data_IF_620265388740
#
_entry.id   IF_620265388740
#
_cell.length_a   1.000
_cell.length_b   1.000
_cell.length_c   1.000
_cell.angle_alpha   90.00
_cell.angle_beta   90.00
_cell.angle_gamma   90.00
#
_symmetry.space_group_name_H-M   'P 1'
#
loop_
_entity.id
_entity.type
_entity.pdbx_description
1 polymer ?
#
# COMPACT_ATOMS: atom_id res chain seq x y z
N UNK A 1 1.59 -18.75 54.11
CA UNK A 1 0.85 -17.78 54.99
C UNK A 1 0.30 -16.68 53.69
N UNK A 2 -1.12 -16.89 53.89
CA UNK A 2 -2.36 -15.87 53.87
C UNK A 2 -2.71 -15.29 52.99
N UNK A 3 -3.58 -15.96 52.52
CA UNK A 3 -4.63 -15.04 51.28
C UNK A 3 -5.78 -14.39 52.39
N UNK A 4 -6.43 -13.36 52.06
CA UNK A 4 -8.14 -13.62 51.47
C UNK A 4 -8.63 -12.79 50.25
N UNK A 5 -9.52 -13.41 49.69
CA UNK A 5 -10.74 -12.77 48.99
C UNK A 5 -11.74 -12.26 49.76
N UNK A 6 -13.13 -12.20 49.37
CA UNK A 6 -13.23 -11.21 48.17
C UNK A 6 -14.69 -10.53 49.24
N UNK A 7 -15.27 -9.34 48.53
CA UNK A 7 -16.15 -8.72 48.97
C UNK A 7 -16.70 -8.30 47.69
N UNK A 8 -18.13 -9.08 47.80
CA UNK A 8 -19.32 -8.94 46.81
C UNK A 8 -20.40 -7.95 47.33
N UNK A 9 -20.61 -6.73 46.34
CA UNK A 9 -22.05 -6.30 46.72
C UNK A 9 -23.12 -5.82 45.22
N UNK A 10 -24.10 -6.49 45.48
CA UNK A 10 -24.92 -6.79 44.13
C UNK A 10 -26.40 -5.16 44.68
N UNK A 11 -26.50 -4.79 44.08
CA UNK A 11 -27.55 -3.75 44.29
C UNK A 11 -28.75 -3.97 42.96
N UNK A 12 -29.64 -4.57 42.67
CA UNK A 12 -30.86 -4.23 42.34
C UNK A 12 -32.08 -2.93 42.46
N UNK A 13 -31.97 -2.07 41.50
CA UNK A 13 -33.53 -1.63 41.88
C UNK A 13 -34.72 -1.94 40.63
N UNK A 14 -35.54 -2.19 40.98
CA UNK A 14 -36.49 -2.57 39.50
C UNK A 14 -37.81 -0.81 39.81
N UNK A 15 -38.22 -1.00 38.27
CA UNK A 15 -39.68 -0.26 37.93
C UNK A 15 -40.12 0.93 37.79
N UNK A 16 -40.60 1.23 36.53
CA UNK A 16 -42.07 1.36 36.70
C UNK A 16 -42.48 1.49 35.07
N UNK A 17 -43.44 0.67 34.83
CA UNK A 17 -44.44 1.09 33.69
C UNK A 17 -45.37 2.23 34.01
N UNK A 18 -45.58 3.08 33.09
CA UNK A 18 -46.75 4.08 32.87
C UNK A 18 -47.31 3.97 31.46
N UNK A 19 -48.39 3.14 31.06
CA UNK A 19 -49.03 3.32 30.53
C UNK A 19 -50.45 4.69 29.97
N UNK A 20 -50.46 5.60 29.06
CA UNK A 20 -51.88 6.31 28.47
C UNK A 20 -51.54 5.74 27.36
N UNK A 21 -53.35 5.63 27.14
CA UNK A 21 -53.76 5.51 25.91
C UNK A 21 -54.79 6.75 25.73
N UNK A 22 -55.10 7.46 24.73
CA UNK A 22 -56.06 7.89 24.36
C UNK A 22 -55.68 8.66 22.86
N UNK A 23 -56.88 8.55 21.99
CA UNK A 23 -57.47 9.35 21.34
C UNK A 23 -57.36 9.45 19.89
N UNK A 24 -57.74 8.61 19.12
CA UNK A 24 -57.89 8.92 17.52
C UNK A 24 -58.63 9.78 17.15
N UNK A 25 -58.42 10.47 15.82
CA UNK A 25 -58.91 11.14 14.41
C UNK A 25 -58.37 10.53 13.50
N UNK A 26 -59.29 10.28 12.31
CA UNK A 26 -59.11 9.84 11.14
C UNK A 26 -58.72 10.97 10.14
N UNK A 27 -57.76 10.72 9.80
CA UNK A 27 -56.62 11.58 9.02
C UNK A 27 -57.19 10.71 7.17
N UNK A 28 -57.50 11.52 6.30
CA UNK A 28 -57.82 11.34 4.89
C UNK A 28 -57.03 10.72 4.39
N UNK A 29 -57.04 9.73 3.69
CA UNK A 29 -56.06 9.21 2.58
C UNK A 29 -55.49 10.11 1.42
N UNK A 30 -54.57 10.53 1.23
CA UNK A 30 -54.31 11.63 0.28
C UNK A 30 -53.34 10.31 -0.07
N UNK A 31 -53.73 10.01 -1.45
CA UNK A 31 -53.17 9.21 -2.54
C UNK A 31 -52.32 9.57 -3.24
N UNK A 32 -50.22 9.68 -3.01
CA UNK A 32 -49.17 10.00 -3.19
C UNK A 32 -49.24 8.95 -4.72
N UNK A 33 -49.54 9.60 -5.66
CA UNK A 33 -49.26 8.86 -6.81
C UNK A 33 -47.54 8.45 -6.91
N UNK A 34 -47.35 7.06 -7.08
CA UNK A 34 -45.88 6.37 -7.06
C UNK A 34 -44.88 7.24 -8.17
N UNK A 35 -44.18 7.68 -8.13
CA UNK A 35 -43.19 8.08 -8.73
C UNK A 35 -42.15 6.99 -9.54
N UNK A 36 -42.56 6.29 -10.49
CA UNK A 36 -41.68 5.54 -11.15
C UNK A 36 -40.39 5.50 -11.15
N UNK A 37 -39.49 4.56 -10.57
CA UNK A 37 -37.88 4.54 -10.58
C UNK A 37 -37.23 4.99 -12.02
N UNK A 38 -37.14 6.50 -11.81
CA UNK A 38 -36.11 6.70 -12.93
C UNK A 38 -35.18 5.71 -13.42
N UNK A 39 -35.15 4.99 -14.18
CA UNK A 39 -33.81 4.01 -14.19
C UNK A 39 -33.07 5.40 -14.76
N UNK A 40 -31.87 5.07 -14.47
CA UNK A 40 -30.70 5.90 -15.08
C UNK A 40 -30.07 5.28 -16.15
N UNK A 41 -30.07 5.75 -17.56
CA UNK A 41 -28.82 5.41 -18.41
C UNK A 41 -28.04 4.56 -17.81
N UNK A 42 -27.24 3.38 -18.20
CA UNK A 42 -26.34 2.55 -18.27
C UNK A 42 -25.36 3.60 -18.57
N UNK A 43 -24.26 4.42 -17.30
CA UNK A 43 -23.14 5.00 -17.77
C UNK A 43 -22.35 4.67 -19.08
N UNK A 44 -21.97 4.55 -19.85
CA UNK A 44 -20.84 4.60 -20.72
C UNK A 44 -19.91 4.41 -19.88
N UNK A 45 -19.37 3.47 -20.38
CA UNK A 45 -17.86 3.47 -20.07
C UNK A 45 -16.59 4.41 -20.22
N UNK A 46 -16.38 5.04 -19.04
CA UNK A 46 -15.63 6.25 -18.82
C UNK A 46 -14.18 6.10 -19.65
N UNK A 47 -13.97 6.94 -20.99
CA UNK A 47 -12.75 7.28 -21.89
C UNK A 47 -11.88 7.54 -20.74
N UNK A 48 -12.09 8.11 -19.73
CA UNK A 48 -11.19 8.50 -18.38
C UNK A 48 -10.41 8.01 -17.78
N UNK A 49 -10.52 6.42 -18.33
CA UNK A 49 -9.74 5.14 -17.54
C UNK A 49 -8.57 5.14 -18.36
N UNK A 50 -8.68 5.01 -19.56
CA UNK A 50 -7.64 5.35 -20.51
C UNK A 50 -7.03 6.49 -21.00
N UNK A 51 -6.92 7.41 -20.10
CA UNK A 51 -6.39 9.06 -20.11
C UNK A 51 -5.12 8.86 -19.60
N UNK A 52 -4.07 10.23 -19.72
CA UNK A 52 -2.84 9.90 -19.16
C UNK A 52 -2.75 11.73 -18.96
N UNK A 53 -3.92 12.01 -17.82
CA UNK A 53 -3.75 13.57 -17.75
C UNK A 53 -3.08 14.46 -17.29
N UNK A 54 -1.91 13.72 -16.95
CA UNK A 54 -0.85 14.48 -16.27
C UNK A 54 0.34 13.98 -16.70
N UNK A 55 0.43 12.98 -17.82
CA UNK A 55 1.39 12.73 -19.03
C UNK A 55 2.61 12.33 -17.91
N UNK A 56 2.57 11.29 -17.20
CA UNK A 56 3.32 10.83 -16.35
C UNK A 56 3.86 9.55 -16.47
N UNK A 57 2.98 8.77 -17.43
CA UNK A 57 2.97 7.24 -18.45
C UNK A 57 1.97 6.71 -17.53
N UNK A 58 1.35 6.69 -16.37
CA UNK A 58 0.31 5.73 -15.87
C UNK A 58 -0.89 6.39 -16.46
N UNK A 59 -2.36 5.40 -16.67
CA UNK A 59 -3.48 5.91 -17.11
C UNK A 59 -4.46 6.25 -15.77
N UNK A 60 -4.87 7.12 -15.99
CA UNK A 60 -5.54 7.92 -14.67
C UNK A 60 -6.42 6.88 -14.24
N UNK A 61 -6.87 5.51 -14.82
CA UNK A 61 -7.21 4.66 -13.97
C UNK A 61 -6.87 3.21 -13.06
N UNK A 62 -5.35 3.90 -13.18
CA UNK A 62 -4.34 2.90 -12.67
C UNK A 62 -3.78 3.51 -11.60
N UNK A 63 -4.12 5.12 -11.39
CA UNK A 63 -3.95 6.03 -10.41
C UNK A 63 -4.78 6.01 -9.22
N UNK A 64 -4.58 6.36 -7.50
CA UNK A 64 -5.34 6.51 -6.49
C UNK A 64 -5.59 8.09 -6.36
N UNK A 65 -6.63 8.25 -6.75
CA UNK A 65 -6.78 9.62 -6.81
C UNK A 65 -7.65 10.43 -5.39
N UNK A 66 -8.16 9.26 -4.82
CA UNK A 66 -8.54 9.77 -3.44
C UNK A 66 -8.04 9.55 -2.27
N UNK A 67 -7.92 10.63 -1.48
CA UNK A 67 -7.03 10.43 -0.09
C UNK A 67 -7.43 9.12 0.61
N UNK A 68 -8.73 8.40 0.73
CA UNK A 68 -8.98 7.30 1.42
C UNK A 68 -8.11 6.00 0.75
N UNK A 69 -8.10 6.39 -0.43
CA UNK A 69 -7.70 4.92 -1.25
C UNK A 69 -6.03 5.32 -0.75
N UNK A 70 -5.39 6.22 -1.70
CA UNK A 70 -4.10 6.13 -1.15
C UNK A 70 -3.54 5.98 0.63
N UNK A 71 -4.32 6.61 1.41
CA UNK A 71 -4.31 6.30 2.71
C UNK A 71 -4.31 4.74 2.98
N UNK A 72 -4.89 4.24 2.42
CA UNK A 72 -5.13 2.53 2.77
C UNK A 72 -3.91 1.83 1.24
N UNK A 73 -3.80 1.96 0.39
CA UNK A 73 -2.37 1.36 -0.22
C UNK A 73 -1.40 1.56 0.75
N UNK A 74 -0.79 2.82 1.14
CA UNK A 74 -0.19 2.77 2.42
C UNK A 74 0.45 2.27 3.13
N UNK A 75 -1.06 2.04 3.90
CA UNK A 75 -0.84 1.20 4.84
C UNK A 75 -0.96 -0.45 4.64
N UNK A 76 -1.60 -0.93 3.29
CA UNK A 76 -1.57 -2.51 3.25
C UNK A 76 -0.07 -2.78 2.53
N UNK A 77 0.73 -1.70 1.44
CA UNK A 77 1.50 -1.89 1.32
C UNK A 77 3.19 -1.79 2.14
N UNK A 78 2.74 -1.05 3.03
CA UNK A 78 4.04 -0.71 3.84
C UNK A 78 3.84 -1.72 4.96
N UNK A 79 2.70 -2.35 5.72
CA UNK A 79 2.65 -3.56 6.55
C UNK A 79 2.77 -4.93 5.68
N UNK A 80 2.74 -5.20 4.48
CA UNK A 80 2.92 -6.26 3.87
C UNK A 80 4.55 -6.67 3.58
N UNK A 81 4.79 -5.10 3.34
CA UNK A 81 6.31 -4.97 3.12
C UNK A 81 7.23 -5.44 4.72
N UNK A 82 6.46 -4.72 5.68
CA UNK A 82 6.81 -5.11 7.01
C UNK A 82 7.20 -6.21 7.52
N UNK A 83 5.63 -6.82 7.14
CA UNK A 83 5.77 -8.32 7.73
C UNK A 83 6.79 -9.43 7.02
N UNK A 84 7.08 -9.36 5.70
CA UNK A 84 8.39 -10.29 5.41
C UNK A 84 9.34 -9.98 5.84
N UNK A 85 9.85 -9.25 6.71
CA UNK A 85 10.95 -9.45 7.91
C UNK A 85 10.59 -10.20 9.22
N UNK A 86 8.91 -10.05 9.12
CA UNK A 86 8.80 -11.33 10.60
C UNK A 86 8.45 -13.06 10.11
N UNK A 87 8.20 -13.06 8.64
CA UNK A 87 7.52 -14.41 8.31
C UNK A 87 7.44 -13.76 6.76
N UNK A 88 8.41 -14.48 6.14
CA UNK A 88 8.43 -14.60 4.14
C UNK A 88 7.10 -15.14 4.17
N UNK A 89 6.32 -14.80 3.07
CA UNK A 89 5.25 -15.34 2.67
C UNK A 89 5.65 -16.33 1.47
N UNK A 90 4.83 -17.41 1.24
CA UNK A 90 4.70 -18.14 0.10
C UNK A 90 4.35 -17.89 -1.15
N UNK A 91 3.51 -16.81 -1.01
CA UNK A 91 3.20 -16.30 -1.81
C UNK A 91 3.95 -15.23 -2.96
N UNK A 92 4.72 -14.70 -2.11
CA UNK A 92 6.08 -14.00 -2.73
C UNK A 92 6.94 -15.36 -3.32
N UNK A 93 6.98 -15.10 -4.54
CA UNK A 93 8.07 -16.29 -5.56
C UNK A 93 9.08 -15.69 -5.14
N UNK A 94 10.03 -17.29 -4.95
CA UNK A 94 11.39 -17.55 -4.63
C UNK A 94 12.49 -16.64 -5.57
N UNK A 95 12.15 -17.02 -6.89
CA UNK A 95 12.99 -16.53 -7.90
C UNK A 95 13.29 -14.88 -7.61
N UNK A 96 12.52 -14.65 -7.31
CA UNK A 96 12.01 -13.04 -7.13
C UNK A 96 12.28 -12.64 -5.81
N UNK A 97 12.85 -12.99 -5.11
CA UNK A 97 13.35 -12.33 -3.86
C UNK A 97 14.45 -11.60 -3.83
N UNK A 98 14.28 -10.39 -4.34
CA UNK A 98 15.54 -9.45 -4.46
C UNK A 98 14.67 -8.10 -3.62
N UNK A 99 15.68 -6.94 -3.76
CA UNK A 99 14.98 -5.21 -3.27
C UNK A 99 14.01 -4.77 -4.27
N UNK A 100 13.79 -5.24 -5.24
CA UNK A 100 12.56 -4.45 -5.94
C UNK A 100 11.45 -5.75 -6.18
N UNK A 101 11.83 -6.87 -5.93
CA UNK A 101 11.15 -7.53 -5.95
C UNK A 101 9.66 -7.47 -4.25
N UNK A 102 10.11 -7.12 -3.24
CA UNK A 102 9.99 -6.98 -2.16
C UNK A 102 8.63 -5.77 -2.16
N UNK A 103 9.11 -5.03 -3.13
CA UNK A 103 8.34 -3.34 -3.63
C UNK A 103 7.39 -4.32 -4.42
N UNK A 104 7.47 -5.13 -5.34
CA UNK A 104 6.45 -5.41 -6.85
C UNK A 104 5.75 -6.31 -5.58
N UNK A 105 6.08 -7.15 -5.03
CA UNK A 105 4.99 -7.59 -4.41
C UNK A 105 4.21 -7.80 -3.14
N UNK A 106 4.86 -6.58 -2.19
CA UNK A 106 4.29 -4.98 -1.76
C UNK A 106 2.93 -4.85 -2.83
N UNK A 107 3.60 -4.24 -3.69
CA UNK A 107 2.22 -3.00 -4.25
C UNK A 107 1.31 -3.66 -4.88
N UNK A 108 1.20 -4.80 -5.91
CA UNK A 108 0.46 -6.22 -6.00
C UNK A 108 -0.02 -6.90 -4.74
N UNK A 109 -0.10 -7.35 -3.99
CA UNK A 109 -0.95 -7.44 -2.50
C UNK A 109 -1.24 -6.54 -2.50
N UNK A 110 -1.20 -4.97 -1.84
CA UNK A 110 -1.82 -4.06 -1.57
C UNK A 110 -3.24 -3.59 -2.53
N UNK A 111 -2.76 -4.41 -3.82
CA UNK A 111 -3.84 -3.19 -5.05
C UNK A 111 -4.72 -4.89 -4.81
N UNK A 112 -5.02 -6.20 -4.36
CA UNK A 112 -5.78 -6.82 -3.92
C UNK A 112 -7.00 -6.78 -3.17
N UNK A 113 -8.13 -7.24 -3.10
CA UNK A 113 -9.20 -7.67 -2.43
C UNK A 113 -8.85 -8.61 -0.86
N UNK A 114 -8.80 -8.22 0.25
CA UNK A 114 -7.99 -8.93 1.56
C UNK A 114 -9.32 -9.14 2.21
N UNK A 115 -9.76 -10.63 1.04
CA UNK A 115 -10.71 -11.38 1.66
C UNK A 115 -10.42 -12.68 2.24
N UNK A 116 -11.23 -13.42 2.66
CA UNK A 116 -10.73 -14.54 3.57
C UNK A 116 -10.29 -15.66 3.17
N UNK A 117 -9.55 -15.22 1.82
CA UNK A 117 -8.81 -16.45 0.73
C UNK A 117 -7.63 -15.72 0.72
N UNK A 118 -7.39 -14.43 0.63
CA UNK A 118 -5.96 -13.92 0.80
C UNK A 118 -5.41 -13.93 2.14
N UNK A 119 -6.30 -14.18 3.02
CA UNK A 119 -5.78 -13.91 4.62
C UNK A 119 -5.54 -15.51 5.00
N UNK A 120 -5.65 -16.56 4.37
CA UNK A 120 -5.49 -18.19 4.63
C UNK A 120 -4.55 -18.33 3.35
N UNK A 121 -4.12 -17.53 2.06
CA UNK A 121 -2.56 -17.81 1.45
C UNK A 121 -1.59 -16.81 2.26
N UNK A 122 -2.07 -15.36 2.70
CA UNK A 122 -0.88 -15.06 3.49
C UNK A 122 -0.60 -15.12 4.51
N UNK A 123 -1.77 -15.76 5.57
CA UNK A 123 -1.32 -16.08 6.73
C UNK A 123 -1.54 -15.22 7.83
N UNK A 124 -1.54 -15.23 9.39
CA UNK A 124 -2.10 -14.02 10.14
C UNK A 124 -0.95 -13.13 10.25
N UNK A 125 -1.59 -12.08 11.07
CA UNK A 125 -0.78 -10.51 11.10
C UNK A 125 -1.03 -9.33 10.45
N UNK A 126 -1.95 -9.57 9.44
CA UNK A 126 -2.34 -8.20 9.09
C UNK A 126 -3.69 -7.82 9.35
N UNK A 127 -4.26 -8.27 10.11
CA UNK A 127 -5.59 -8.12 10.51
C UNK A 127 -5.56 -6.30 10.71
N UNK A 128 -6.60 -5.84 10.56
CA UNK A 128 -6.77 -4.37 10.79
C UNK A 128 -6.23 -3.28 10.25
N UNK A 129 -5.21 -3.89 9.21
CA UNK A 129 -4.35 -2.86 8.75
C UNK A 129 -4.84 -1.45 8.55
N UNK A 130 -5.64 -1.87 7.14
CA UNK A 130 -6.77 -0.56 6.40
C UNK A 130 -8.08 -1.85 5.76
N UNK A 131 -8.85 -0.69 5.37
CA UNK A 131 -9.83 -0.88 4.42
C UNK A 131 -9.22 -1.27 3.29
N UNK A 132 -10.13 -1.95 2.51
CA UNK A 132 -9.30 -2.27 1.00
C UNK A 132 -9.68 -0.76 -0.16
N UNK A 133 -8.54 -1.18 -0.86
CA UNK A 133 -8.10 0.15 -1.84
C UNK A 133 -9.62 0.24 -2.72
N UNK A 134 -10.60 0.86 -2.84
CA UNK A 134 -12.02 0.83 -3.93
C UNK A 134 -11.92 1.50 -4.75
N UNK A 135 -10.97 2.26 -5.21
CA UNK A 135 -11.75 2.78 -6.29
C UNK A 135 -10.13 2.40 -7.59
N UNK A 136 -9.52 0.90 -6.82
CA UNK A 136 -8.76 0.75 -7.81
C UNK A 136 -9.04 -1.57 -7.90
N UNK A 137 -9.12 -1.95 -9.09
CA UNK A 137 -9.60 -3.33 -8.56
C UNK A 137 -8.73 -4.29 -10.07
N UNK A 138 -7.76 -4.92 -9.63
CA UNK A 138 -6.83 -4.91 -10.16
C UNK A 138 -6.83 -5.88 -11.72
N UNK A 139 -7.93 -6.65 -11.02
CA UNK A 139 -8.71 -7.47 -12.68
C UNK A 139 -9.29 -6.62 -13.86
N UNK A 140 -9.74 -5.52 -12.68
CA UNK A 140 -10.21 -4.53 -13.93
C UNK A 140 -10.00 -3.48 -14.27
N UNK A 141 -8.66 -3.27 -13.85
CA UNK A 141 -7.67 -2.00 -14.13
C UNK A 141 -7.29 -1.77 -15.51
N UNK A 142 -7.09 -1.28 -15.71
CA UNK A 142 -6.08 -1.02 -17.79
C UNK A 142 -4.96 -1.95 -17.28
N UNK A 143 -4.00 -2.15 -16.40
CA UNK A 143 -2.70 -2.67 -15.91
C UNK A 143 -3.19 -4.02 -16.16
N UNK A 144 -3.96 -4.21 -15.35
CA UNK A 144 -3.92 -6.00 -14.73
C UNK A 144 -2.72 -6.25 -13.64
N UNK A 145 -2.04 -7.23 -13.93
CA UNK A 145 -1.05 -8.12 -13.32
C UNK A 145 0.10 -7.23 -13.81
N UNK A 146 0.47 -6.26 -14.79
CA UNK A 146 1.44 -5.51 -15.70
C UNK A 146 1.45 -4.51 -15.11
N UNK A 147 1.55 -4.29 -14.55
CA UNK A 147 1.64 -2.54 -13.47
C UNK A 147 2.67 -1.63 -13.36
N UNK A 148 3.76 -2.31 -14.20
CA UNK A 148 5.15 -1.82 -14.23
C UNK A 148 5.29 -0.95 -15.07
N UNK A 149 5.38 0.18 -15.50
CA UNK A 149 5.82 0.71 -16.62
C UNK A 149 7.55 0.62 -16.72
N UNK A 150 7.97 -0.04 -18.35
CA UNK A 150 9.16 -0.04 -18.75
C UNK A 150 10.02 0.85 -19.38
N UNK A 151 9.32 2.04 -20.01
CA UNK A 151 9.42 3.18 -20.99
C UNK A 151 9.42 4.59 -20.21
N UNK A 152 9.92 5.30 -21.04
CA UNK A 152 9.17 6.80 -20.64
C UNK A 152 8.50 7.22 -21.88
N UNK A 153 7.75 8.74 -21.78
CA UNK A 153 6.88 8.75 -22.38
C UNK A 153 5.13 8.77 -21.73
N UNK A 154 4.21 9.84 -21.91
CA UNK A 154 2.73 9.73 -21.74
C UNK A 154 2.01 8.62 -22.29
N UNK A 155 1.48 7.69 -21.30
CA UNK A 155 0.55 6.46 -21.60
C UNK A 155 -0.30 6.43 -22.89
N UNK A 156 0.06 5.72 -23.54
CA UNK A 156 -1.05 4.94 -24.47
C UNK A 156 -1.47 4.00 -24.57
N UNK A 157 -3.07 3.66 -25.12
CA UNK A 157 -3.65 2.05 -25.20
C UNK A 157 -2.94 1.27 -25.89
N UNK A 158 -1.76 1.93 -26.75
CA UNK A 158 -1.19 1.13 -27.96
C UNK A 158 0.04 0.50 -26.83
N UNK A 159 0.14 1.06 -25.74
CA UNK A 159 1.00 1.03 -25.00
C UNK A 159 1.44 -0.70 -24.29
N UNK A 160 0.16 -0.98 -23.97
CA UNK A 160 0.09 -2.45 -23.30
C UNK A 160 -0.30 -3.61 -24.37
N UNK A 161 -0.23 -3.49 -25.60
CA UNK A 161 0.42 -4.09 -26.81
C UNK A 161 1.73 -4.44 -27.03
N UNK A 162 1.82 -2.87 -27.26
CA UNK A 162 3.72 -2.61 -27.22
C UNK A 162 4.63 -3.84 -26.27
N UNK A 163 3.77 -3.80 -25.08
CA UNK A 163 4.69 -4.42 -23.84
C UNK A 163 5.11 -3.09 -23.68
N UNK A 164 5.01 -2.16 -23.27
CA UNK A 164 5.64 -1.70 -22.20
C UNK A 164 5.28 -1.36 -20.78
N UNK A 165 4.72 -2.23 -20.67
CA UNK A 165 3.61 -2.60 -19.20
C UNK A 165 4.68 -4.35 -18.69
N UNK A 166 4.68 -4.40 -17.22
CA UNK A 166 5.12 -5.76 -17.49
C UNK A 166 5.14 -5.70 -15.71
N UNK A 167 4.91 -7.45 -15.29
CA UNK A 167 4.78 -8.08 -14.27
C UNK A 167 6.12 -7.65 -13.32
N UNK A 168 6.86 -7.54 -14.43
CA UNK A 168 8.57 -7.17 -13.30
C UNK A 168 9.15 -5.83 -13.62
N UNK A 169 9.78 -5.13 -12.67
CA UNK A 169 10.74 -4.27 -12.93
C UNK A 169 12.24 -4.52 -11.77
N UNK A 170 12.80 -4.22 -12.19
CA UNK A 170 14.06 -3.84 -11.34
C UNK A 170 14.17 -2.73 -10.80
N UNK A 171 15.06 -2.34 -9.86
CA UNK A 171 15.24 -1.15 -8.83
C UNK A 171 15.52 0.18 -10.24
N UNK A 172 16.00 -0.03 -10.83
CA UNK A 172 16.17 1.12 -12.09
C UNK A 172 14.64 1.33 -12.77
N UNK A 173 13.78 0.31 -13.15
CA UNK A 173 12.90 0.48 -13.74
C UNK A 173 11.70 1.08 -12.75
N UNK A 174 11.57 0.71 -11.59
CA UNK A 174 10.76 1.08 -10.59
C UNK A 174 11.53 2.76 -10.66
N UNK A 175 12.46 3.40 -10.62
CA UNK A 175 12.62 4.14 -9.89
C UNK A 175 12.82 5.44 -11.04
N UNK A 176 12.98 4.72 -12.68
CA UNK A 176 13.05 5.84 -13.49
C UNK A 176 11.37 5.81 -14.22
N UNK A 177 10.59 5.28 -13.90
CA UNK A 177 9.09 4.74 -14.74
C UNK A 177 7.76 4.58 -14.14
N UNK A 178 8.02 4.49 -12.53
CA UNK A 178 6.83 4.07 -11.39
C UNK A 178 7.24 4.64 -10.66
N UNK A 179 8.18 5.86 -10.29
CA UNK A 179 8.31 6.79 -9.58
C UNK A 179 8.44 7.96 -9.32
N UNK A 180 8.08 9.26 -8.98
CA UNK A 180 8.46 10.53 -9.15
C UNK A 180 9.37 11.05 -7.48
N UNK A 181 10.49 12.18 -7.89
CA UNK A 181 11.31 12.19 -7.04
C UNK A 181 10.71 13.13 -5.80
N UNK A 182 10.80 12.91 -5.26
CA UNK A 182 10.73 13.56 -3.35
C UNK A 182 11.69 14.63 -3.20
N UNK A 183 12.81 14.31 -2.59
CA UNK A 183 13.79 15.20 -1.68
C UNK A 183 14.51 14.06 -1.54
N UNK A 184 16.01 14.44 -1.26
CA UNK A 184 16.78 13.99 -0.17
C UNK A 184 16.87 14.00 0.84
N UNK A 185 15.75 14.91 1.60
CA UNK A 185 15.39 15.04 3.25
C UNK A 185 14.41 14.56 3.42
N UNK A 186 14.86 13.50 4.72
CA UNK A 186 13.65 12.51 5.06
C UNK A 186 12.68 13.53 5.47
N UNK A 187 12.68 14.27 5.73
CA UNK A 187 11.26 15.29 6.47
C UNK A 187 10.26 15.46 5.12
N UNK A 188 10.41 14.98 4.18
CA UNK A 188 9.44 15.09 2.91
C UNK A 188 9.08 13.63 2.97
N UNK A 189 9.50 12.33 3.00
CA UNK A 189 9.12 11.42 2.93
C UNK A 189 7.89 10.78 3.70
N UNK A 190 7.25 10.05 3.07
CA UNK A 190 5.87 9.89 3.58
C UNK A 190 6.03 8.04 4.05
N UNK A 191 5.36 7.40 4.78
CA UNK A 191 5.18 6.22 4.59
C UNK A 191 4.92 5.90 3.08
N UNK A 192 5.28 4.54 2.65
CA UNK A 192 5.03 4.22 1.13
C UNK A 192 6.14 4.58 0.17
N UNK A 193 6.87 6.04 0.61
CA UNK A 193 7.89 6.16 -0.28
C UNK A 193 9.01 5.28 -0.28
N UNK A 194 9.97 5.13 -1.42
CA UNK A 194 11.34 4.65 -1.71
C UNK A 194 12.13 4.86 -1.60
N UNK A 195 13.59 4.82 -1.04
CA UNK A 195 15.04 4.92 -1.07
C UNK A 195 15.53 4.27 -2.31
N UNK A 196 16.09 4.58 -2.64
CA UNK A 196 17.04 4.34 -3.79
C UNK A 196 18.43 5.21 -3.64
N UNK A 197 19.35 3.66 -3.76
CA UNK A 197 20.51 3.85 -3.65
C UNK A 197 21.33 3.61 -4.92
N UNK A 198 22.38 4.15 -5.42
CA UNK A 198 23.37 3.80 -7.25
C UNK A 198 24.69 3.46 -6.44
N UNK A 199 24.64 2.17 -7.19
CA UNK A 199 25.97 1.42 -6.63
C UNK A 199 27.19 1.00 -7.96
N UNK A 200 27.91 2.34 -8.61
CA UNK A 200 28.29 2.63 -9.82
C UNK A 200 29.37 1.27 -10.25
N UNK A 201 29.83 0.46 -8.90
CA UNK A 201 30.71 -0.55 -9.19
C UNK A 201 29.74 -2.23 -8.90
N UNK A 202 28.47 -1.68 -9.35
CA UNK A 202 27.56 -3.16 -9.51
C UNK A 202 27.20 -2.86 -10.91
N UNK A 203 27.50 -4.31 -12.20
CA UNK A 203 27.60 -3.62 -13.31
C UNK A 203 26.41 -3.93 -13.70
N UNK A 204 25.77 -5.24 -13.28
CA UNK A 204 24.15 -5.88 -13.87
C UNK A 204 23.41 -4.84 -12.92
N UNK A 205 22.97 -4.49 -11.60
CA UNK A 205 22.11 -4.09 -11.02
C UNK A 205 22.65 -3.06 -10.21
N UNK A 206 23.19 -1.95 -10.54
CA UNK A 206 23.46 -1.01 -9.88
C UNK A 206 23.08 0.17 -8.85
N UNK A 207 21.63 -0.25 -8.98
CA UNK A 207 20.45 0.22 -7.97
C UNK A 207 20.03 -0.63 -7.23
N UNK A 208 19.52 0.23 -5.97
CA UNK A 208 19.11 -0.63 -4.52
C UNK A 208 18.48 -0.04 -4.39
N UNK A 209 17.11 -0.50 -3.75
CA UNK A 209 15.90 0.09 -3.01
C UNK A 209 15.20 -0.70 -1.95
N UNK A 210 14.93 0.57 -0.86
CA UNK A 210 14.10 0.31 0.06
C UNK A 210 13.19 1.33 0.49
N UNK A 211 12.11 0.19 1.18
CA UNK A 211 10.84 0.74 1.68
C UNK A 211 10.76 1.38 2.84
N UNK A 212 10.40 2.67 3.12
CA UNK A 212 10.19 3.85 4.00
C UNK A 212 8.69 3.26 4.87
N UNK A 213 8.98 2.97 6.31
CA UNK A 213 7.93 2.43 6.60
C UNK A 213 7.43 3.58 7.67
N UNK A 214 7.92 4.82 7.84
CA UNK A 214 7.35 5.44 9.26
C UNK A 214 7.53 5.04 10.37
N UNK A 215 6.48 4.99 10.91
CA UNK A 215 6.15 4.13 11.44
C UNK A 215 5.69 2.93 11.79
N UNK A 216 6.27 1.47 12.09
CA UNK A 216 5.51 0.11 11.82
C UNK A 216 4.22 0.13 12.49
N UNK A 217 3.85 -0.85 11.44
CA UNK A 217 2.44 -0.77 11.77
C UNK A 217 2.28 -2.40 12.60
N UNK A 218 3.05 -3.35 11.52
CA UNK A 218 3.03 -4.49 12.77
C UNK A 218 3.74 -4.90 14.68
N UNK A 219 4.56 -4.22 14.42
CA UNK A 219 4.97 -4.31 15.89
C UNK A 219 5.35 -2.62 16.29
N UNK A 220 4.55 -2.27 17.34
CA UNK A 220 4.47 -0.85 17.41
C UNK A 220 5.92 -0.80 18.27
N UNK A 221 7.08 -0.04 17.61
CA UNK A 221 8.25 -0.14 18.09
C UNK A 221 8.96 1.21 18.42
N UNK A 222 7.65 2.26 19.09
CA UNK A 222 7.59 3.93 19.36
C UNK A 222 7.58 4.44 17.94
N UNK A 223 7.91 5.83 17.87
CA UNK A 223 7.74 6.88 17.28
C UNK A 223 8.79 6.92 16.24
N UNK A 224 9.52 6.16 16.09
CA UNK A 224 10.86 6.59 15.12
C UNK A 224 10.67 5.81 13.81
N UNK A 225 11.26 6.48 12.76
CA UNK A 225 11.07 5.93 11.28
C UNK A 225 11.65 4.84 11.50
N UNK A 226 11.24 3.79 10.48
CA UNK A 226 11.77 2.57 10.56
C UNK A 226 11.78 2.47 8.52
N UNK A 227 12.64 1.44 8.13
CA UNK A 227 12.79 0.90 6.59
C UNK A 227 13.06 -0.45 6.66
N UNK A 228 11.79 -0.89 5.54
CA UNK A 228 12.39 -2.38 5.09
C UNK A 228 13.14 -2.49 3.82
N UNK A 229 14.07 -3.54 3.89
CA UNK A 229 14.58 -4.36 2.46
C UNK A 229 15.14 -5.41 2.41
N UNK A 230 14.83 -5.68 0.98
CA UNK A 230 15.51 -7.41 1.00
C UNK A 230 17.50 -7.11 0.66
N UNK A 231 18.02 -7.71 1.36
CA UNK A 231 19.73 -6.95 1.20
C UNK A 231 20.19 -7.68 -0.59
N UNK A 232 19.75 -8.01 -1.02
CA UNK A 232 19.90 -8.34 -2.80
C UNK A 232 20.24 -10.32 -2.54
N UNK A 233 19.59 -10.51 -3.88
CA UNK A 233 20.10 -11.98 -4.15
C UNK A 233 21.39 -11.95 -4.43
N UNK A 234 22.49 -13.09 -4.28
CA UNK A 234 23.30 -13.48 -4.92
C UNK A 234 23.48 -15.05 -5.52
N UNK A 235 24.74 -15.55 -6.15
CA UNK A 235 23.91 -17.05 -6.61
C UNK A 235 24.08 -17.78 -5.42
N UNK A 236 24.48 -17.37 -4.59
CA UNK A 236 25.14 -18.28 -2.87
C UNK A 236 24.59 -18.04 -2.10
N UNK A 237 24.04 -16.94 -2.04
CA UNK A 237 23.10 -16.43 -0.51
C UNK A 237 21.65 -15.93 -1.51
N UNK A 238 20.82 -16.13 -0.88
CA UNK A 238 19.45 -15.74 -1.25
C UNK A 238 18.85 -14.37 -1.12
N UNK A 239 19.59 -13.59 0.15
CA UNK A 239 19.44 -12.19 0.40
C UNK A 239 18.48 -13.04 1.97
N UNK A 240 18.39 -11.36 2.53
CA UNK A 240 17.00 -11.91 3.52
C UNK A 240 16.71 -10.26 3.48
N UNK A 241 15.15 -10.43 4.43
CA UNK A 241 14.67 -8.78 4.39
C UNK A 241 15.45 -8.62 5.70
N UNK A 242 15.63 -7.11 5.87
CA UNK A 242 15.92 -6.51 7.00
C UNK A 242 14.75 -5.64 6.85
N UNK A 243 14.40 -4.98 8.65
CA UNK A 243 14.32 -4.11 9.38
C UNK A 243 15.20 -3.43 10.44
N UNK A 244 15.11 -1.88 9.89
CA UNK A 244 16.35 -0.95 10.69
C UNK A 244 15.26 0.16 11.21
N UNK A 245 15.77 1.29 12.10
CA UNK A 245 15.46 1.93 12.55
C UNK A 245 15.86 2.69 11.36
N UNK A 246 15.58 4.12 10.71
CA UNK A 246 16.41 5.05 10.01
C UNK A 246 17.74 5.64 10.57
N UNK A 247 17.53 6.08 11.54
CA UNK A 247 17.92 6.59 12.97
C UNK A 247 19.61 5.71 12.88
N UNK A 248 19.86 4.39 13.07
CA UNK A 248 20.51 3.17 12.43
C UNK A 248 21.35 3.46 11.82
N UNK A 249 20.44 4.12 10.27
CA UNK A 249 20.76 3.36 8.82
C UNK A 249 21.54 4.64 8.54
N UNK A 250 21.78 5.70 9.32
CA UNK A 250 22.22 7.22 9.15
C UNK A 250 24.10 6.65 9.80
N UNK A 251 23.79 5.78 10.47
CA UNK A 251 25.43 5.53 11.18
C UNK A 251 25.70 4.19 10.24
N UNK A 252 25.26 3.54 9.45
CA UNK A 252 25.76 2.54 8.90
C UNK A 252 27.29 2.60 8.58
N UNK A 253 28.24 1.19 8.99
CA UNK A 253 29.48 1.58 8.89
C UNK A 253 29.73 1.56 7.23
N UNK A 254 29.46 1.26 6.56
CA UNK A 254 29.62 1.65 4.89
C UNK A 254 28.97 3.31 4.68
N UNK A 255 29.38 4.18 4.55
CA UNK A 255 28.80 5.31 4.33
C UNK A 255 27.99 5.79 3.09
N UNK A 256 28.17 4.38 1.95
CA UNK A 256 27.49 4.35 1.09
C UNK A 256 26.25 4.00 0.70
N UNK A 257 25.79 3.18 2.28
CA UNK A 257 24.13 3.04 2.49
C UNK A 257 24.13 4.19 3.13
N UNK A 258 24.06 5.12 3.82
CA UNK A 258 23.98 5.95 4.91
C UNK A 258 22.70 6.87 4.06
N UNK A 259 21.10 7.18 4.03
CA UNK A 259 20.50 7.83 3.76
C UNK A 259 20.50 9.33 3.78
N UNK A 260 21.48 9.93 3.80
CA UNK A 260 21.74 11.10 4.37
C UNK A 260 22.07 11.88 2.66
N UNK A 261 21.60 13.45 3.01
CA UNK A 261 21.85 14.22 1.87
C UNK A 261 23.00 14.54 0.78
N UNK A 262 24.47 14.49 1.85
CA UNK A 262 25.47 14.41 1.28
C UNK A 262 26.14 13.16 0.65
N UNK A 263 25.51 11.80 0.91
CA UNK A 263 26.08 10.90 0.29
C UNK A 263 25.67 10.66 -0.88
N UNK A 264 26.74 10.60 -1.85
CA UNK A 264 26.84 10.93 -3.16
C UNK A 264 25.82 9.26 -3.96
N UNK A 265 26.00 8.16 -3.20
CA UNK A 265 25.27 7.33 -3.58
C UNK A 265 23.39 7.16 -3.15
N UNK A 266 23.09 7.76 -2.15
CA UNK A 266 22.15 8.09 -1.86
C UNK A 266 21.25 8.73 -3.07
N UNK A 267 20.18 8.40 -3.89
CA UNK A 267 19.55 9.18 -4.86
C UNK A 267 18.53 9.83 -4.27
N UNK A 268 17.75 9.59 -3.27
CA UNK A 268 17.03 10.34 -2.24
C UNK A 268 15.73 9.13 -2.38
N UNK A 269 14.68 9.87 -1.53
CA UNK A 269 13.19 9.40 -1.41
C UNK A 269 12.53 9.79 -2.93
N UNK A 270 11.63 8.75 -2.89
CA UNK A 270 10.79 9.19 -4.24
C UNK A 270 9.42 8.06 -3.65
N UNK A 271 8.24 9.08 -4.66
CA UNK A 271 7.08 8.22 -3.90
C UNK A 271 6.64 7.76 -5.32
N UNK A 272 5.42 6.46 -5.41
CA UNK A 272 5.23 5.65 -5.95
C UNK A 272 4.05 6.76 -6.89
N UNK A 273 4.10 6.91 -8.56
CA UNK A 273 3.24 7.69 -9.93
C UNK A 273 1.70 7.14 -8.85
N UNK A 274 1.66 6.19 -8.87
CA UNK A 274 -0.19 5.85 -8.55
C UNK A 274 -0.24 6.31 -7.00
N UNK A 275 0.10 7.09 -6.54
CA UNK A 275 -0.23 7.57 -5.34
C UNK A 275 -0.06 9.60 -5.12
N UNK A 276 0.37 9.84 -6.82
CA UNK A 276 0.67 11.34 -7.28
C UNK A 276 -0.60 12.24 -7.11
#
# INVERSE_FOLDING_TARGET
MQRPSPIACCLSLACALMAAACGGAPQARTTSASKAPTTSPPTAPSTARWDDSDQDGLPDGAELHSFADRENFRRWFTGIAEMQFYRLSDEWNADQRDCAGLVRFSWREALKVHDRLWFQRMGAGYDGLAPDVRAYDLESSPLGETLFRTAYGSFKESDLKAGLFSEFADARTLKNFNTVFISRDRRRAEPGDLLFFYQPWVQKMPYHVMLFLGKPQIASEGAADWVVYHTGAKPEDGGTVKKVRLAVLDLHPDKRWRPVANNPNFVGYYRLKILD
#
